data_IF_969734994296
#
_entry.id   IF_969734994296
#
_cell.length_a   1.000
_cell.length_b   1.000
_cell.length_c   1.000
_cell.angle_alpha   90.00
_cell.angle_beta   90.00
_cell.angle_gamma   90.00
#
_symmetry.space_group_name_H-M   'P 1'
#
loop_
_entity.id
_entity.type
_entity.pdbx_description
1 polymer ?
#
# COMPACT_ATOMS: atom_id res chain seq x y z
N UNK A 1 11.10 23.25 11.25
CA UNK A 1 11.19 22.41 12.29
C UNK A 1 12.59 21.26 12.15
N UNK A 2 12.63 20.96 12.98
CA UNK A 2 13.87 19.57 12.90
C UNK A 2 13.24 18.43 12.13
N UNK A 3 13.89 17.91 11.27
CA UNK A 3 13.17 16.63 10.96
C UNK A 3 12.48 15.80 12.21
N UNK A 4 13.18 15.57 13.72
CA UNK A 4 12.71 14.63 15.05
C UNK A 4 11.89 15.03 15.57
N UNK A 5 11.13 16.55 15.14
CA UNK A 5 9.70 17.22 15.49
C UNK A 5 8.62 16.84 14.53
N UNK A 6 8.90 15.84 13.27
CA UNK A 6 7.92 15.91 11.94
C UNK A 6 6.70 14.76 13.13
N UNK A 7 5.57 14.57 12.56
CA UNK A 7 4.26 13.56 12.90
C UNK A 7 4.83 12.68 10.86
N UNK A 8 5.31 11.89 10.73
CA UNK A 8 5.22 10.92 9.91
C UNK A 8 4.00 10.57 9.71
N UNK A 9 2.92 10.35 10.30
CA UNK A 9 1.71 9.80 9.65
C UNK A 9 0.74 11.07 9.47
N UNK A 10 1.27 12.23 9.40
CA UNK A 10 0.83 13.48 8.90
C UNK A 10 0.71 13.62 7.44
N UNK A 11 -0.36 13.31 6.79
CA UNK A 11 -0.90 13.27 4.98
C UNK A 11 -0.29 14.90 4.92
N UNK A 12 -0.76 15.89 5.00
CA UNK A 12 -0.55 17.12 4.39
C UNK A 12 1.55 17.28 4.39
N UNK A 13 1.64 17.02 5.49
CA UNK A 13 3.05 16.93 5.52
C UNK A 13 4.47 16.07 4.96
N UNK A 14 3.59 14.75 4.78
CA UNK A 14 4.15 14.04 3.55
C UNK A 14 3.81 14.24 2.41
N UNK A 15 2.77 14.51 1.94
CA UNK A 15 2.58 15.17 0.69
C UNK A 15 3.58 16.51 0.61
N UNK A 16 3.52 17.60 1.26
CA UNK A 16 4.60 18.44 0.98
C UNK A 16 5.91 17.99 0.93
N UNK A 17 6.34 16.97 1.59
CA UNK A 17 7.87 16.45 2.17
C UNK A 17 8.19 15.74 0.64
N UNK A 18 7.20 14.86 -0.06
CA UNK A 18 7.60 13.90 -1.48
C UNK A 18 7.51 14.82 -2.52
N UNK A 19 8.87 15.53 -2.52
CA UNK A 19 9.62 15.70 -3.89
C UNK A 19 10.16 15.08 -4.46
N UNK A 20 10.42 15.15 -6.14
CA UNK A 20 11.23 14.23 -7.40
C UNK A 20 12.56 14.35 -6.61
N UNK A 21 13.46 15.15 -5.86
CA UNK A 21 14.84 15.03 -5.23
C UNK A 21 14.88 14.20 -4.15
N UNK A 22 13.58 13.94 -3.17
CA UNK A 22 13.68 13.52 -2.06
C UNK A 22 12.88 11.76 -1.81
N UNK A 23 12.46 11.54 -3.87
CA UNK A 23 11.52 10.57 -3.87
C UNK A 23 12.13 9.44 -2.81
N UNK A 24 13.37 8.93 -3.71
CA UNK A 24 13.98 7.61 -3.35
C UNK A 24 13.96 7.00 -1.61
N UNK A 25 14.27 8.75 -1.04
CA UNK A 25 14.50 8.94 0.18
C UNK A 25 13.62 8.28 1.18
N UNK A 26 12.20 8.76 0.67
CA UNK A 26 10.66 8.59 1.25
C UNK A 26 10.08 7.38 0.82
N UNK A 27 10.57 6.80 0.01
CA UNK A 27 10.20 5.22 -0.39
C UNK A 27 10.94 4.27 0.25
N UNK A 28 12.17 4.21 0.51
CA UNK A 28 13.23 3.54 1.04
C UNK A 28 12.54 3.57 2.97
N UNK A 29 11.99 4.42 3.10
CA UNK A 29 11.18 4.55 4.67
C UNK A 29 10.13 4.13 4.70
N UNK A 30 9.39 4.43 3.20
CA UNK A 30 7.89 3.80 3.53
C UNK A 30 8.10 1.88 2.70
N UNK A 31 8.80 1.66 2.34
CA UNK A 31 9.01 -0.14 2.15
C UNK A 31 9.51 -0.62 3.20
N UNK A 32 10.41 -0.19 4.27
CA UNK A 32 10.53 -0.58 5.65
C UNK A 32 9.42 -0.87 6.76
N UNK A 33 9.31 0.32 6.36
CA UNK A 33 7.24 0.22 7.66
C UNK A 33 6.35 -0.74 6.64
N UNK A 34 6.37 -1.01 5.62
CA UNK A 34 5.36 -1.70 4.65
C UNK A 34 5.46 -3.20 5.15
N UNK A 35 7.01 -3.74 4.60
CA UNK A 35 7.54 -4.74 5.46
C UNK A 35 7.28 -5.20 6.66
N UNK A 36 7.31 -4.43 7.86
CA UNK A 36 7.76 -4.37 9.11
C UNK A 36 5.59 -4.79 9.45
N UNK A 37 5.18 -3.92 8.93
CA UNK A 37 3.79 -3.85 9.49
C UNK A 37 2.98 -5.22 8.34
N UNK A 38 2.45 -5.34 7.42
CA UNK A 38 2.17 -5.62 6.19
C UNK A 38 1.71 -7.27 6.60
N UNK A 39 3.50 -7.78 6.66
CA UNK A 39 3.07 -9.85 6.81
C UNK A 39 2.44 -9.93 8.47
N UNK A 40 2.35 -8.68 9.71
CA UNK A 40 1.24 -8.47 10.54
C UNK A 40 0.03 -8.56 10.49
N UNK A 41 -0.45 -7.76 9.34
CA UNK A 41 -2.31 -7.21 8.93
C UNK A 41 -1.99 -8.79 8.17
N UNK A 42 -1.91 -9.02 6.86
CA UNK A 42 -2.14 -10.31 6.21
C UNK A 42 -2.22 -11.51 7.23
N UNK A 43 -1.62 -11.92 8.06
CA UNK A 43 -1.76 -12.64 8.71
C UNK A 43 -2.53 -12.76 9.46
N UNK A 44 -3.28 -11.66 10.23
CA UNK A 44 -3.88 -11.38 11.16
C UNK A 44 -5.61 -11.55 10.09
N UNK A 45 -5.88 -11.06 8.64
CA UNK A 45 -6.92 -11.09 8.08
C UNK A 45 -6.86 -12.45 7.80
N UNK A 46 -5.40 -13.45 7.33
CA UNK A 46 -6.01 -14.43 7.17
C UNK A 46 -7.06 -15.17 8.36
N UNK A 47 -6.34 -14.84 9.74
CA UNK A 47 -7.09 -15.72 10.71
C UNK A 47 -8.41 -15.42 10.67
N UNK A 48 -8.83 -14.38 10.76
CA UNK A 48 -10.03 -13.37 11.23
C UNK A 48 -11.08 -12.75 10.30
N UNK A 49 -10.55 -12.82 8.90
CA UNK A 49 -11.13 -12.36 7.92
C UNK A 49 -12.47 -13.26 7.41
N UNK A 50 -13.67 -12.55 7.38
CA UNK A 50 -14.93 -13.25 6.99
C UNK A 50 -15.03 -13.77 5.68
N UNK A 51 -15.45 -14.54 5.02
CA UNK A 51 -15.81 -15.01 4.13
C UNK A 51 -16.11 -13.94 2.74
N UNK A 52 -17.05 -13.15 3.35
CA UNK A 52 -17.05 -11.79 2.03
C UNK A 52 -16.35 -10.87 2.30
N UNK A 53 -15.08 -10.77 3.30
CA UNK A 53 -13.99 -9.81 3.44
C UNK A 53 -13.15 -10.68 2.11
N UNK A 54 -12.76 -12.19 2.45
CA UNK A 54 -12.04 -12.80 1.84
C UNK A 54 -12.39 -12.59 0.04
N UNK A 55 -13.77 -12.96 -0.31
CA UNK A 55 -13.79 -12.97 -1.08
C UNK A 55 -13.51 -11.43 -1.94
N UNK A 56 -14.01 -10.76 -1.19
CA UNK A 56 -13.63 -8.95 -1.62
C UNK A 56 -12.03 -9.02 -2.08
N UNK A 57 -11.31 -9.68 -1.31
CA UNK A 57 -9.58 -9.49 -1.33
C UNK A 57 -9.59 -10.08 -2.76
N UNK A 58 -9.68 -11.15 -3.31
CA UNK A 58 -9.96 -12.02 -4.01
C UNK A 58 -10.18 -11.69 -5.54
N UNK A 59 -10.96 -10.62 -5.24
CA UNK A 59 -11.44 -10.25 -6.37
C UNK A 59 -10.73 -8.70 -7.16
N UNK A 60 -10.13 -8.13 -5.53
CA UNK A 60 -9.79 -6.74 -6.41
C UNK A 60 -8.19 -7.49 -6.88
N UNK A 61 -6.89 -8.72 -6.25
CA UNK A 61 -6.27 -9.31 -6.52
C UNK A 61 -6.36 -10.03 -8.25
N UNK A 62 -7.98 -10.56 -8.62
CA UNK A 62 -8.38 -10.97 -9.81
C UNK A 62 -7.76 -9.47 -10.89
N UNK A 63 -8.62 -8.22 -10.54
CA UNK A 63 -8.87 -7.39 -11.16
C UNK A 63 -7.22 -6.77 -11.05
N UNK A 64 -6.65 -6.60 -10.46
CA UNK A 64 -4.82 -5.93 -10.51
C UNK A 64 -4.50 -6.99 -11.76
N UNK A 65 -4.73 -8.58 -11.74
CA UNK A 65 -4.06 -9.43 -12.65
C UNK A 65 -4.52 -8.88 -13.86
N UNK A 66 -5.60 -8.68 -14.05
CA UNK A 66 -6.05 -8.48 -15.72
C UNK A 66 -5.55 -7.05 -16.13
N UNK A 67 -5.78 -6.22 -15.09
CA UNK A 67 -5.06 -4.49 -15.44
C UNK A 67 -3.83 -4.83 -15.59
N UNK A 68 -2.86 -5.67 -15.28
CA UNK A 68 -1.22 -5.79 -15.38
C UNK A 68 -1.24 -6.40 -17.14
N UNK A 69 -2.12 -6.94 -17.40
CA UNK A 69 -2.49 -7.27 -19.02
C UNK A 69 -2.51 -6.55 -19.62
N UNK A 70 -3.66 -5.47 -19.61
CA UNK A 70 -4.12 -4.45 -20.22
C UNK A 70 -3.67 -3.54 -19.38
N UNK A 71 -2.47 -2.78 -19.44
CA UNK A 71 -1.84 -1.67 -18.37
C UNK A 71 -2.88 -0.72 -18.48
N UNK A 72 -3.92 -0.39 -17.58
CA UNK A 72 -4.56 0.48 -17.42
C UNK A 72 -3.70 1.46 -15.81
N UNK A 73 -2.97 2.21 -15.51
CA UNK A 73 -1.99 2.87 -14.44
C UNK A 73 -3.27 3.58 -13.96
N UNK A 74 -4.03 4.39 -13.81
CA UNK A 74 -4.30 4.95 -13.14
C UNK A 74 -5.29 4.01 -12.33
N UNK A 75 -5.79 3.03 -12.66
CA UNK A 75 -6.76 2.02 -12.27
C UNK A 75 -6.43 1.06 -11.49
N UNK A 76 -4.94 0.54 -11.85
CA UNK A 76 -4.32 -0.55 -11.20
C UNK A 76 -3.60 0.10 -10.26
N UNK A 77 -3.42 1.57 -9.93
CA UNK A 77 -3.00 2.13 -8.47
C UNK A 77 -4.04 2.40 -7.69
N UNK A 78 -5.14 2.73 -8.30
CA UNK A 78 -6.81 2.58 -7.24
C UNK A 78 -7.00 0.78 -6.81
N UNK A 79 -6.95 -0.22 -7.59
CA UNK A 79 -7.22 -1.52 -7.40
C UNK A 79 -6.23 -1.57 -6.02
N UNK A 80 -4.45 -1.73 -6.45
CA UNK A 80 -3.88 -1.92 -5.55
C UNK A 80 -3.75 -1.42 -4.30
N UNK A 81 -4.05 0.08 -4.04
CA UNK A 81 -3.97 0.74 -3.10
C UNK A 81 -5.33 -0.05 -2.16
N UNK A 82 -6.32 -0.12 -2.72
CA UNK A 82 -8.00 -1.09 -2.21
C UNK A 82 -7.73 -2.31 -1.51
N UNK A 83 -6.53 -2.96 -2.21
CA UNK A 83 -6.24 -4.41 -1.86
C UNK A 83 -5.63 -4.55 -0.35
N UNK A 84 -4.88 -3.54 -0.43
CA UNK A 84 -3.78 -3.14 0.77
C UNK A 84 -4.58 -2.83 1.93
N UNK A 85 -5.77 -1.45 1.65
CA UNK A 85 -6.43 -1.46 3.10
C UNK A 85 -7.51 -2.23 3.21
N UNK A 86 -8.05 -3.33 2.48
CA UNK A 86 -8.89 -4.45 3.09
C UNK A 86 -7.80 -5.21 3.49
N UNK A 87 -6.73 -5.27 3.45
CA UNK A 87 -6.27 -6.01 4.17
C UNK A 87 -5.68 -5.54 5.99
N UNK A 88 -5.52 -4.22 6.13
CA UNK A 88 -5.84 -3.89 7.18
C UNK A 88 -6.68 -3.59 7.75
N UNK A 89 -8.30 -3.63 7.12
CA UNK A 89 -9.30 -3.64 7.58
C UNK A 89 -9.97 -5.01 8.12
N UNK A 90 -9.12 -6.10 7.37
CA UNK A 90 -9.21 -7.55 7.77
C UNK A 90 -8.61 -7.64 8.78
N UNK A 91 -7.43 -7.36 9.29
CA UNK A 91 -6.82 -8.08 10.19
C UNK A 91 -7.38 -7.35 11.62
N UNK A 92 -8.35 -6.65 11.81
CA UNK A 92 -9.46 -5.86 12.91
C UNK A 92 -8.64 -5.16 14.05
N UNK A 93 -7.63 -4.72 13.61
CA UNK A 93 -6.49 -4.49 14.84
C UNK A 93 -6.66 -2.69 14.80
N UNK A 94 -6.78 -1.54 15.37
CA UNK A 94 -7.34 -0.47 15.11
C UNK A 94 -6.04 0.74 14.78
N UNK A 95 -5.38 -0.03 15.49
CA UNK A 95 -3.96 0.55 14.91
C UNK A 95 -3.34 0.12 13.38
N UNK A 96 -3.52 -1.00 13.00
CA UNK A 96 -3.14 -1.44 11.65
C UNK A 96 -4.28 -0.56 10.74
N UNK A 97 -5.23 -0.93 11.27
CA UNK A 97 -6.43 0.11 10.62
C UNK A 97 -6.18 1.50 10.60
N UNK A 98 -5.46 2.34 11.41
CA UNK A 98 -5.22 3.60 11.21
C UNK A 98 -3.85 3.71 10.75
N UNK A 99 -3.25 2.68 9.90
CA UNK A 99 -2.03 3.09 8.88
C UNK A 99 -2.58 2.92 7.72
N UNK A 100 -3.73 1.81 7.39
CA UNK A 100 -4.24 2.08 6.01
C UNK A 100 -4.32 3.40 5.25
N UNK A 101 -4.69 4.55 6.02
CA UNK A 101 -4.79 6.26 5.80
C UNK A 101 -3.98 7.17 5.53
N UNK A 102 -2.96 6.25 5.80
CA UNK A 102 -1.57 6.98 5.29
C UNK A 102 -0.84 6.04 3.99
N UNK A 103 -1.12 5.03 3.90
CA UNK A 103 -1.08 4.80 2.69
C UNK A 103 -1.56 5.62 1.45
N UNK A 104 -2.93 6.02 0.97
CA UNK A 104 -3.68 6.92 0.24
C UNK A 104 -2.62 8.08 0.29
N UNK A 105 -1.98 8.92 0.82
CA UNK A 105 -1.45 9.92 0.96
C UNK A 105 0.05 9.58 0.55
N UNK A 106 1.02 8.70 0.74
CA UNK A 106 1.66 8.56 0.05
C UNK A 106 1.85 7.78 -1.58
N UNK A 107 0.88 6.34 -1.63
CA UNK A 107 0.40 5.70 -2.58
C UNK A 107 0.43 6.50 -4.08
N UNK A 108 -0.39 7.54 -3.65
CA UNK A 108 -0.93 8.39 -5.12
C UNK A 108 0.25 8.78 -5.74
N UNK A 109 1.74 9.95 -4.78
CA UNK A 109 2.84 9.95 -5.30
C UNK A 109 3.76 9.19 -5.69
N UNK A 110 4.06 7.52 -5.00
CA UNK A 110 4.72 6.76 -5.11
C UNK A 110 4.11 6.15 -6.19
N UNK A 111 3.03 5.68 -6.93
CA UNK A 111 2.94 4.75 -7.50
C UNK A 111 2.89 5.83 -8.82
N UNK A 112 2.46 7.19 -9.01
CA UNK A 112 2.68 8.04 -10.47
C UNK A 112 3.98 8.24 -10.74
N UNK A 113 4.99 8.41 -9.50
CA UNK A 113 6.44 8.25 -10.50
C UNK A 113 7.15 7.41 -10.26
N UNK A 114 6.65 5.95 -9.76
CA UNK A 114 7.85 4.40 -9.89
C UNK A 114 6.97 4.11 -11.50
N UNK A 115 5.76 4.33 -12.01
CA UNK A 115 5.06 3.00 -12.61
C UNK A 115 5.34 3.83 -14.56
N UNK A 116 6.01 4.17 -14.28
CA UNK A 116 6.45 5.38 -15.99
C UNK A 116 6.39 4.66 -17.00
N UNK A 117 6.48 3.26 -16.70
CA UNK A 117 5.54 2.39 -18.11
C UNK A 117 5.83 0.95 -17.85
N UNK A 118 6.08 0.16 -16.56
CA UNK A 118 6.06 -0.79 -16.25
C UNK A 118 5.74 -1.55 -15.06
N UNK A 119 4.67 -2.03 -14.86
CA UNK A 119 4.26 -2.76 -13.13
C UNK A 119 6.31 -3.46 -12.60
N UNK A 120 6.84 -2.65 -12.26
CA UNK A 120 8.21 -3.13 -11.60
C UNK A 120 7.63 -4.05 -10.41
N UNK A 121 8.18 -5.13 -9.75
CA UNK A 121 7.54 -5.90 -8.82
C UNK A 121 7.39 -5.03 -7.60
N UNK A 122 6.00 -5.25 -7.70
CA UNK A 122 5.04 -4.56 -6.76
C UNK A 122 4.89 -5.68 -5.90
N UNK A 123 5.72 -6.05 -4.58
CA UNK A 123 5.26 -6.56 -3.09
C UNK A 123 4.80 -8.17 -3.69
N UNK A 124 5.18 -9.09 -4.52
CA UNK A 124 4.80 -10.47 -4.47
C UNK A 124 4.56 -11.10 -2.67
N UNK A 125 3.77 -11.26 -3.02
CA UNK A 125 3.32 -12.17 -1.31
C UNK A 125 3.59 -13.62 -1.02
N UNK A 126 4.46 -13.28 0.25
CA UNK A 126 5.99 -14.72 0.23
C UNK A 126 5.26 -15.58 0.29
N UNK A 127 4.86 -16.48 -0.60
CA UNK A 127 4.55 -17.50 -0.45
C UNK A 127 3.63 -17.97 -1.67
N UNK A 128 4.89 -18.03 -2.93
CA UNK A 128 4.64 -19.12 -3.91
C UNK A 128 6.28 -19.56 -4.91
N UNK A 129 6.60 -20.28 -3.66
CA UNK A 129 8.01 -21.21 -4.15
C UNK A 129 8.14 -22.04 -3.62
#
# INVERSE_FOLDING_TARGET
MPRSSWNFLDKELLAWWLTEDNFSDVVSHFLVMRGSLEPQACFLASTSGTPEQKAQLNALMEEMVELKRNFQRERWIEVDMAWHEHIYEMSGNPFLISFASLFHSVYHTYFTSITQNEVGETGSAPGNR
#
